data_IF_237911190885
#
_entry.id   IF_237911190885
#
_cell.length_a   1.000
_cell.length_b   1.000
_cell.length_c   1.000
_cell.angle_alpha   90.00
_cell.angle_beta   90.00
_cell.angle_gamma   90.00
#
_symmetry.space_group_name_H-M   'P 1'
#
loop_
_entity.id
_entity.type
_entity.pdbx_description
1 polymer ?
#
# COMPACT_ATOMS: atom_id res chain seq x y z
N UNK A 1 -2.65 -4.33 23.96
CA UNK A 1 -2.10 -5.71 24.19
C UNK A 1 -1.29 -5.74 22.61
N UNK A 2 -0.03 -5.83 22.44
CA UNK A 2 0.69 -5.72 21.16
C UNK A 2 -0.01 -7.21 20.00
N UNK A 3 -0.39 -6.75 18.94
CA UNK A 3 -0.77 -8.12 18.11
C UNK A 3 0.40 -8.19 17.18
N UNK A 4 0.93 -9.35 17.13
CA UNK A 4 2.01 -9.86 16.49
C UNK A 4 1.56 -11.15 15.41
N UNK A 5 2.48 -10.68 13.98
CA UNK A 5 2.28 -11.75 13.02
C UNK A 5 3.31 -12.89 12.79
N UNK A 6 2.91 -13.95 12.69
CA UNK A 6 4.04 -14.79 13.05
C UNK A 6 4.01 -15.28 11.44
N UNK A 7 5.54 -15.24 10.93
CA UNK A 7 6.28 -15.68 9.38
C UNK A 7 6.88 -16.70 9.24
N UNK A 8 7.06 -17.50 8.80
CA UNK A 8 8.26 -18.66 9.06
C UNK A 8 9.07 -18.73 7.77
N UNK A 9 10.25 -18.74 7.80
CA UNK A 9 11.11 -18.61 6.41
C UNK A 9 11.83 -19.80 6.67
N UNK A 10 12.06 -20.68 5.66
CA UNK A 10 12.76 -21.64 5.08
C UNK A 10 13.90 -21.05 4.55
N UNK A 11 15.00 -21.23 5.28
CA UNK A 11 16.70 -20.73 5.25
C UNK A 11 16.98 -21.39 3.69
N UNK A 12 17.26 -22.96 3.38
CA UNK A 12 17.84 -23.39 2.56
C UNK A 12 17.00 -25.20 2.39
N UNK A 13 16.61 -25.46 1.02
CA UNK A 13 15.69 -26.85 1.12
C UNK A 13 16.31 -28.14 1.74
N UNK A 14 17.45 -28.06 2.45
CA UNK A 14 17.55 -29.24 3.11
C UNK A 14 18.12 -28.80 4.78
N UNK A 15 16.42 -29.28 5.12
CA UNK A 15 16.54 -29.76 6.59
C UNK A 15 17.40 -28.15 7.57
N UNK A 16 16.85 -26.72 7.70
CA UNK A 16 16.93 -25.70 8.56
C UNK A 16 16.09 -25.48 9.06
N UNK A 17 16.00 -25.25 10.59
CA UNK A 17 14.96 -24.61 11.43
C UNK A 17 14.14 -23.19 10.86
N UNK A 18 12.71 -23.97 11.34
CA UNK A 18 12.32 -22.39 10.84
C UNK A 18 12.17 -21.22 11.61
N UNK A 19 12.44 -20.44 11.27
CA UNK A 19 13.34 -19.44 11.62
C UNK A 19 11.76 -18.46 12.25
N UNK A 20 11.57 -18.26 13.43
CA UNK A 20 10.10 -17.60 13.87
C UNK A 20 10.59 -16.33 13.49
N UNK A 21 10.35 -15.23 13.07
CA UNK A 21 10.05 -13.77 12.59
C UNK A 21 8.66 -12.68 13.08
N UNK A 22 8.52 -12.18 13.96
CA UNK A 22 7.49 -11.36 14.92
C UNK A 22 7.55 -9.94 14.09
N UNK A 23 6.46 -10.07 13.35
CA UNK A 23 6.25 -8.36 12.67
C UNK A 23 5.03 -7.85 13.44
N UNK A 24 5.90 -6.76 14.33
CA UNK A 24 4.28 -5.77 14.91
C UNK A 24 3.56 -5.70 14.09
N UNK A 25 2.51 -5.59 14.72
CA UNK A 25 1.19 -5.03 13.57
C UNK A 25 1.70 -3.50 13.21
N UNK A 26 0.73 -3.26 12.02
CA UNK A 26 1.28 -1.92 11.03
C UNK A 26 0.71 -0.91 11.93
N UNK A 27 0.60 0.21 12.63
CA UNK A 27 0.16 1.50 12.45
C UNK A 27 0.34 2.36 11.38
N UNK A 28 -0.77 2.90 11.66
CA UNK A 28 -0.97 4.22 10.51
C UNK A 28 -0.23 5.44 11.22
N UNK A 29 0.60 6.14 10.49
CA UNK A 29 0.85 7.50 10.90
C UNK A 29 0.42 8.95 10.18
N UNK A 30 -0.07 8.60 9.13
CA UNK A 30 -0.63 9.38 8.18
C UNK A 30 -1.57 9.21 7.16
N UNK A 31 -2.54 10.12 6.31
CA UNK A 31 -3.58 9.51 5.25
C UNK A 31 -2.98 11.17 4.48
N UNK A 32 -3.02 10.13 3.48
CA UNK A 32 -2.65 11.04 2.28
C UNK A 32 -3.55 11.00 0.60
N UNK A 33 -4.47 12.17 -0.42
CA UNK A 33 -4.54 11.87 -1.39
C UNK A 33 -3.47 12.12 -2.64
N UNK A 34 -3.63 11.20 -3.75
CA UNK A 34 -2.80 11.42 -4.45
C UNK A 34 -3.56 11.49 -6.01
N UNK A 35 -3.78 12.62 -6.23
CA UNK A 35 -4.82 13.69 -7.10
C UNK A 35 -3.95 13.42 -8.82
N UNK A 36 -3.92 12.79 -9.28
CA UNK A 36 -3.30 12.90 -10.62
C UNK A 36 -1.42 13.46 -10.41
N UNK A 37 -1.28 12.61 -9.16
CA UNK A 37 0.45 12.99 -8.73
C UNK A 37 0.81 13.59 -7.90
N UNK A 38 -0.57 14.59 -7.57
CA UNK A 38 0.05 15.82 -6.72
C UNK A 38 -1.03 15.31 -5.25
N UNK A 39 0.09 15.12 -4.38
CA UNK A 39 0.11 14.81 -3.10
C UNK A 39 -0.40 15.58 -2.02
N UNK A 40 -1.04 15.58 -1.63
CA UNK A 40 -2.02 16.52 -0.21
C UNK A 40 -2.23 15.53 1.01
N UNK A 41 -2.18 15.98 1.72
CA UNK A 41 -2.76 15.29 3.43
C UNK A 41 -4.40 15.22 3.51
N UNK A 42 -4.66 13.95 3.34
CA UNK A 42 -6.46 13.83 3.07
C UNK A 42 -6.88 14.32 3.72
N UNK A 43 -8.19 15.23 3.41
CA UNK A 43 -9.04 15.96 4.59
C UNK A 43 -10.68 15.18 5.14
N UNK A 44 -10.45 14.32 4.09
CA UNK A 44 -11.54 13.08 4.17
C UNK A 44 -11.20 11.52 4.00
N UNK A 45 -11.98 10.47 4.96
CA UNK A 45 -11.48 9.26 4.97
C UNK A 45 -13.10 8.42 4.21
N UNK A 46 -12.53 7.91 2.72
CA UNK A 46 -13.92 6.80 3.21
C UNK A 46 -14.50 6.02 4.23
N UNK A 47 -15.41 5.56 4.49
CA UNK A 47 -15.94 5.02 5.46
C UNK A 47 -16.90 3.69 4.90
N UNK A 48 -16.26 2.73 5.29
CA UNK A 48 -16.79 0.90 4.50
C UNK A 48 -18.37 0.73 5.70
N UNK A 49 -19.11 0.53 4.43
CA UNK A 49 -20.80 0.39 4.87
C UNK A 49 -20.74 -1.11 3.82
N UNK A 50 -21.80 -2.00 4.92
CA UNK A 50 -21.98 -2.74 4.65
C UNK A 50 -23.33 -2.92 3.81
N UNK A 51 -23.74 -3.13 2.26
CA UNK A 51 -24.79 -3.52 1.34
C UNK A 51 -25.95 -3.51 2.21
N UNK A 52 -27.09 -2.91 2.29
CA UNK A 52 -28.66 -3.92 2.61
C UNK A 52 -28.93 -4.66 2.37
N UNK A 53 -29.95 -5.94 2.47
CA UNK A 53 -30.54 -6.92 1.51
C UNK A 53 -31.09 -6.14 0.30
N UNK A 54 -31.30 -5.18 0.46
CA UNK A 54 -32.20 -4.82 -0.81
C UNK A 54 -30.96 -4.33 -2.06
N UNK A 55 -29.97 -4.04 -1.61
CA UNK A 55 -29.26 -3.43 -2.34
C UNK A 55 -28.53 -4.85 -3.65
N UNK A 56 -29.19 -6.10 -2.89
CA UNK A 56 -28.40 -7.26 -4.00
C UNK A 56 -29.56 -8.01 -5.24
N UNK A 57 -28.93 -7.91 -6.08
CA UNK A 57 -27.55 -7.75 -6.78
C UNK A 57 -27.07 -6.78 -6.51
N UNK A 58 -25.51 -6.74 -6.53
CA UNK A 58 -24.97 -5.66 -6.92
C UNK A 58 -24.33 -5.27 -8.13
N UNK A 59 -25.11 -4.20 -8.75
CA UNK A 59 -24.36 -4.22 -10.34
C UNK A 59 -22.99 -3.70 -10.20
N UNK A 60 -21.91 -4.06 -10.22
CA UNK A 60 -20.79 -4.05 -10.58
C UNK A 60 -20.46 -2.93 -11.85
N UNK A 61 -21.30 -2.73 -12.71
CA UNK A 61 -20.73 -2.21 -14.29
C UNK A 61 -21.64 -0.93 -13.95
N UNK A 62 -22.14 -0.46 -12.49
CA UNK A 62 -22.76 0.97 -12.37
C UNK A 62 -21.95 2.00 -12.31
N UNK A 63 -21.94 2.97 -13.06
CA UNK A 63 -20.96 3.77 -13.34
C UNK A 63 -19.46 3.98 -14.45
N UNK A 64 -19.40 2.64 -15.06
CA UNK A 64 -18.43 2.52 -16.05
C UNK A 64 -18.30 3.00 -16.84
N UNK A 65 -19.33 3.84 -17.73
CA UNK A 65 -19.48 5.05 -18.91
C UNK A 65 -18.91 6.10 -18.35
N UNK A 66 -18.89 6.56 -17.24
CA UNK A 66 -18.23 7.65 -16.28
C UNK A 66 -17.48 6.96 -15.86
N UNK A 67 -16.43 5.94 -15.72
CA UNK A 67 -15.24 5.70 -14.93
C UNK A 67 -14.42 6.19 -15.55
N UNK A 68 -13.39 7.04 -14.69
CA UNK A 68 -11.54 7.38 -15.50
C UNK A 68 -10.79 6.44 -15.36
N UNK A 69 -10.76 5.85 -15.85
CA UNK A 69 -9.05 4.82 -15.96
C UNK A 69 -7.93 5.73 -15.59
N UNK A 70 -6.89 4.83 -14.91
CA UNK A 70 -5.64 5.25 -14.81
C UNK A 70 -4.67 5.36 -15.92
N UNK A 71 -4.12 6.77 -16.08
CA UNK A 71 -3.56 7.35 -16.96
C UNK A 71 -2.12 6.50 -16.75
N UNK A 72 -1.57 5.70 -17.59
CA UNK A 72 -0.26 4.90 -17.29
C UNK A 72 0.69 5.65 -17.76
N UNK A 73 0.70 6.92 -16.37
CA UNK A 73 2.32 7.33 -16.41
C UNK A 73 3.66 6.25 -15.70
N UNK A 74 4.53 6.24 -16.82
CA UNK A 74 5.55 5.42 -16.62
C UNK A 74 6.07 5.56 -15.16
N UNK A 75 7.02 4.49 -14.36
CA UNK A 75 7.37 4.83 -13.07
C UNK A 75 6.93 5.02 -12.29
N UNK A 76 6.17 3.35 -11.69
CA UNK A 76 5.62 2.94 -10.24
C UNK A 76 6.84 2.91 -9.18
N UNK A 77 8.27 3.48 -9.36
CA UNK A 77 9.43 3.45 -8.61
C UNK A 77 9.21 4.85 -7.74
N UNK A 78 8.73 5.32 -8.22
CA UNK A 78 8.50 6.98 -7.24
C UNK A 78 7.83 6.79 -5.60
N UNK A 79 8.80 7.09 -4.69
CA UNK A 79 8.58 7.11 -3.22
C UNK A 79 7.60 7.94 -2.97
N UNK A 80 7.13 9.10 -3.93
CA UNK A 80 6.46 10.65 -3.65
C UNK A 80 5.49 10.93 -2.38
N UNK A 81 4.54 9.49 -2.05
CA UNK A 81 3.89 9.58 -0.88
C UNK A 81 4.80 10.22 0.29
N UNK A 82 5.70 9.04 0.56
CA UNK A 82 6.87 8.80 1.39
C UNK A 82 7.64 9.97 1.67
N UNK A 83 8.33 10.51 0.48
CA UNK A 83 9.17 11.32 0.69
C UNK A 83 8.54 12.65 0.72
N UNK A 84 6.99 13.26 0.11
CA UNK A 84 6.15 13.87 0.95
C UNK A 84 5.32 14.44 2.25
N UNK A 85 5.44 13.03 2.91
CA UNK A 85 5.63 13.12 4.25
C UNK A 85 6.62 12.71 4.86
N UNK A 86 7.60 12.13 4.73
CA UNK A 86 8.94 12.71 5.60
C UNK A 86 9.24 13.97 5.60
N UNK A 87 8.82 14.54 4.50
CA UNK A 87 9.62 16.25 3.89
C UNK A 87 8.75 17.18 5.04
N UNK A 88 7.88 16.66 5.38
CA UNK A 88 7.00 17.67 6.66
C UNK A 88 7.56 17.80 7.70
N UNK A 89 8.08 19.43 8.40
CA UNK A 89 8.87 20.00 9.44
C UNK A 89 8.14 18.62 10.54
N UNK A 90 6.98 18.29 10.77
CA UNK A 90 6.52 17.57 12.37
C UNK A 90 7.04 15.96 11.94
N UNK A 91 7.58 15.80 10.55
CA UNK A 91 8.07 14.38 10.79
C UNK A 91 9.53 14.17 10.54
N UNK A 92 10.30 15.16 10.49
CA UNK A 92 12.02 15.36 10.93
C UNK A 92 12.77 14.40 11.91
N UNK A 93 11.57 14.25 13.54
CA UNK A 93 12.46 12.84 14.03
C UNK A 93 12.56 11.59 12.89
N UNK A 94 11.64 11.60 12.19
CA UNK A 94 11.77 10.23 11.24
C UNK A 94 12.91 10.12 10.34
N UNK A 95 13.49 10.98 10.32
CA UNK A 95 15.49 11.30 9.65
C UNK A 95 16.34 10.76 10.51
N UNK A 96 16.13 10.99 11.52
CA UNK A 96 17.21 10.95 12.88
C UNK A 96 17.68 9.07 12.87
N UNK A 97 18.80 8.89 13.33
CA UNK A 97 19.08 7.45 13.05
C UNK A 97 18.54 7.02 14.78
N UNK A 98 17.90 6.04 15.03
CA UNK A 98 17.70 4.78 15.94
C UNK A 98 18.94 4.28 16.17
N UNK A 99 19.30 4.67 17.47
CA UNK A 99 20.88 3.28 18.02
C UNK A 99 20.05 2.39 17.41
N UNK A 100 20.76 1.42 17.12
CA UNK A 100 20.44 0.10 16.95
C UNK A 100 19.20 -0.28 16.16
N UNK A 101 18.70 0.48 14.91
CA UNK A 101 17.27 0.14 14.38
C UNK A 101 18.14 0.73 13.02
N UNK A 102 18.02 -0.05 11.59
CA UNK A 102 17.91 0.10 10.50
C UNK A 102 16.14 0.51 10.02
N UNK A 103 15.98 1.80 9.99
CA UNK A 103 15.47 2.68 9.34
C UNK A 103 14.70 1.85 7.31
N UNK A 104 13.98 1.70 7.33
CA UNK A 104 13.46 1.42 5.21
C UNK A 104 11.99 2.24 5.33
N UNK A 105 12.41 3.29 4.29
CA UNK A 105 11.32 3.98 3.61
C UNK A 105 11.39 2.97 2.25
N UNK A 106 9.57 2.45 1.98
CA UNK A 106 9.26 1.33 0.37
C UNK A 106 8.01 1.83 0.46
N UNK A 107 6.94 0.73 -0.31
CA UNK A 107 5.71 0.69 -0.90
C UNK A 107 5.39 -0.51 -0.15
N UNK A 108 4.01 -0.40 0.13
CA UNK A 108 3.56 -1.96 0.63
C UNK A 108 3.73 -3.01 -0.43
N UNK A 109 4.09 -2.56 -1.76
CA UNK A 109 3.69 -3.50 -3.03
C UNK A 109 5.34 -4.11 -3.03
N UNK A 110 6.13 -2.93 -2.61
CA UNK A 110 7.46 -3.89 -3.08
C UNK A 110 8.00 -4.69 -1.66
N UNK A 111 7.18 -4.28 -0.45
CA UNK A 111 7.08 -5.48 0.87
C UNK A 111 6.69 -6.80 0.57
N UNK A 112 5.49 -6.47 0.02
CA UNK A 112 5.03 -7.74 -0.42
C UNK A 112 5.52 -8.76 -1.49
N UNK A 113 6.28 -8.01 -2.20
CA UNK A 113 7.20 -8.64 -3.24
C UNK A 113 8.25 -9.45 -2.24
N UNK A 114 8.63 -8.94 -1.40
CA UNK A 114 9.74 -9.72 -1.28
C UNK A 114 9.14 -10.60 -0.07
N UNK A 115 7.79 -10.26 0.63
CA UNK A 115 7.28 -11.69 1.60
C UNK A 115 6.76 -12.63 0.94
N UNK A 116 6.63 -12.90 -0.14
CA UNK A 116 5.79 -13.71 -1.05
C UNK A 116 6.09 -14.71 -2.09
N UNK A 117 7.79 -13.96 -2.41
CA UNK A 117 8.74 -14.82 -3.11
C UNK A 117 9.42 -16.26 -2.56
N UNK A 118 9.53 -16.63 -0.99
CA UNK A 118 9.66 -17.72 -0.66
C UNK A 118 8.42 -18.53 -1.20
N UNK A 119 7.13 -18.39 -1.15
CA UNK A 119 5.74 -18.67 -1.47
C UNK A 119 5.61 -19.00 -2.70
N UNK A 120 6.09 -18.61 -3.87
CA UNK A 120 5.54 -18.23 -4.83
C UNK A 120 6.75 -18.73 -6.29
N UNK A 121 7.52 -19.79 -5.35
CA UNK A 121 9.16 -20.34 -6.10
C UNK A 121 8.22 -21.09 -7.68
N UNK A 122 7.38 -21.22 -7.59
CA UNK A 122 7.02 -22.18 -8.83
C UNK A 122 6.57 -20.97 -10.28
N UNK A 123 6.20 -19.91 -9.75
CA UNK A 123 5.73 -19.04 -10.47
C UNK A 123 6.55 -18.02 -11.25
N UNK A 124 7.87 -18.03 -11.07
CA UNK A 124 9.20 -17.13 -11.00
C UNK A 124 9.25 -16.86 -12.65
N UNK A 125 9.32 -17.50 -13.16
CA UNK A 125 10.05 -17.72 -14.83
C UNK A 125 9.47 -16.28 -15.74
N UNK A 126 7.82 -16.17 -15.44
CA UNK A 126 6.81 -15.08 -16.65
C UNK A 126 7.49 -13.59 -16.73
N UNK A 127 8.26 -13.08 -15.28
CA UNK A 127 8.42 -11.73 -14.62
C UNK A 127 9.14 -11.48 -14.41
N UNK A 128 10.02 -11.13 -14.54
CA UNK A 128 11.75 -10.87 -14.07
C UNK A 128 11.64 -8.64 -13.15
N UNK A 129 11.75 -9.23 -11.22
CA UNK A 129 11.45 -8.18 -11.28
C UNK A 129 12.48 -7.56 -10.41
N UNK A 130 12.26 -6.36 -10.21
CA UNK A 130 13.90 -5.25 -10.28
C UNK A 130 13.74 -4.61 -8.55
N UNK A 131 14.49 -4.67 -7.69
CA UNK A 131 13.82 -3.79 -6.56
C UNK A 131 15.42 -2.79 -6.59
N UNK A 132 15.05 -1.78 -6.86
CA UNK A 132 16.51 -0.71 -6.59
C UNK A 132 16.11 -0.57 -4.81
N UNK A 133 17.48 -0.03 -4.34
CA UNK A 133 18.10 0.07 -2.92
C UNK A 133 18.67 1.52 -3.33
N UNK A 134 18.62 2.65 -2.51
CA UNK A 134 19.17 3.78 -2.32
C UNK A 134 19.24 3.90 -0.47
N UNK A 135 20.68 4.56 -0.39
CA UNK A 135 20.61 4.79 0.94
C UNK A 135 20.85 5.86 0.84
N UNK A 136 20.39 6.93 2.45
CA UNK A 136 20.58 8.01 2.57
C UNK A 136 20.09 8.20 4.10
N UNK A 137 20.99 9.28 4.68
CA UNK A 137 21.32 9.59 6.00
C UNK A 137 21.07 7.83 6.76
N UNK A 138 21.77 7.15 6.45
CA UNK A 138 21.65 5.74 7.38
C UNK A 138 20.46 5.06 7.09
N UNK A 139 19.24 5.57 6.85
CA UNK A 139 17.97 4.90 6.16
C UNK A 139 18.46 4.40 4.65
N UNK A 140 17.24 2.89 4.48
CA UNK A 140 17.20 2.48 3.03
C UNK A 140 16.04 2.85 2.50
N UNK A 141 16.43 3.39 1.46
CA UNK A 141 15.07 3.33 0.21
C UNK A 141 14.60 2.39 -0.86
N UNK A 142 13.44 1.56 -0.78
CA UNK A 142 13.21 0.91 -1.38
C UNK A 142 12.35 0.74 -2.33
N UNK A 143 12.27 0.85 -3.34
CA UNK A 143 10.95 0.57 -4.16
C UNK A 143 11.22 -0.29 -5.61
N UNK A 144 10.17 -0.57 -6.62
CA UNK A 144 10.40 -1.58 -7.38
C UNK A 144 10.37 -0.83 -8.66
N UNK A 145 11.10 -1.41 -9.47
CA UNK A 145 11.74 -1.25 -11.06
C UNK A 145 10.41 -1.63 -11.76
N UNK A 146 9.26 -1.01 -12.42
CA UNK A 146 8.29 -1.67 -13.22
C UNK A 146 8.15 -0.67 -14.44
N UNK A 147 8.70 -1.68 -15.26
CA UNK A 147 8.06 -1.03 -16.37
C UNK A 147 6.64 -1.75 -16.71
N UNK A 148 5.48 -0.78 -16.68
CA UNK A 148 4.11 -1.42 -16.78
C UNK A 148 3.87 -1.60 -18.53
N UNK A 149 3.74 -2.80 -18.56
CA UNK A 149 3.63 -3.22 -20.06
C UNK A 149 2.34 -2.13 -20.13
N UNK A 150 2.29 -1.44 -21.70
CA UNK A 150 0.87 -1.07 -22.07
C UNK A 150 -0.33 -1.93 -21.68
N UNK A 151 -1.32 -2.02 -20.93
CA UNK A 151 -2.11 -2.82 -20.75
C UNK A 151 -3.31 -1.45 -21.02
N UNK A 152 -3.84 -2.61 -22.22
CA UNK A 152 -5.30 -1.64 -22.54
C UNK A 152 -6.90 -2.27 -20.55
N UNK A 153 -6.16 -1.37 -19.60
CA UNK A 153 -6.68 -1.44 -18.78
C UNK A 153 -8.53 -1.12 -18.58
N UNK A 154 -8.70 -0.53 -20.28
CA UNK A 154 -10.15 0.25 -20.26
C UNK A 154 -11.39 -0.95 -20.32
N UNK A 155 -11.19 -2.47 -20.15
CA UNK A 155 -12.34 -3.36 -20.36
C UNK A 155 -13.02 -3.05 -18.83
N UNK A 156 -14.34 -4.09 -19.14
CA UNK A 156 -15.20 -3.74 -18.09
C UNK A 156 -14.92 -4.72 -17.17
N UNK A 157 -13.89 -5.58 -17.17
CA UNK A 157 -13.43 -6.58 -16.34
C UNK A 157 -12.16 -5.98 -15.50
N UNK A 158 -11.96 -5.26 -15.89
CA UNK A 158 -11.21 -4.80 -14.71
C UNK A 158 -11.57 -3.06 -13.94
N UNK A 159 -12.87 -2.65 -14.35
CA UNK A 159 -13.44 -1.96 -13.53
C UNK A 159 -14.37 -2.68 -12.38
N UNK A 160 -14.43 -3.86 -12.42
CA UNK A 160 -15.37 -4.30 -11.29
C UNK A 160 -14.89 -4.22 -10.15
N UNK A 161 -13.56 -4.79 -9.72
CA UNK A 161 -13.00 -3.79 -8.47
C UNK A 161 -12.91 -3.01 -8.16
N UNK A 162 -13.12 -2.07 -9.26
CA UNK A 162 -13.91 -0.15 -8.55
C UNK A 162 -15.06 -0.26 -8.03
N UNK A 163 -15.90 -1.26 -9.48
CA UNK A 163 -17.74 -0.96 -8.68
C UNK A 163 -17.81 -1.42 -7.48
N UNK A 164 -17.15 -2.48 -6.85
CA UNK A 164 -17.46 -3.21 -5.46
C UNK A 164 -16.86 -1.99 -4.50
N UNK A 165 -16.02 -1.57 -4.75
CA UNK A 165 -15.15 -0.32 -3.91
C UNK A 165 -16.05 0.89 -3.73
N UNK A 166 -17.15 1.22 -4.69
CA UNK A 166 -17.49 2.04 -4.57
C UNK A 166 -19.32 1.36 -4.15
N UNK A 167 -19.69 0.39 -4.28
CA UNK A 167 -20.52 0.12 -3.47
C UNK A 167 -20.40 -0.16 -1.79
N UNK A 168 -19.08 -0.08 -1.75
CA UNK A 168 -18.67 -1.02 -0.04
C UNK A 168 -17.79 0.90 0.61
N UNK A 169 -17.31 1.79 -0.01
CA UNK A 169 -16.69 2.91 0.63
C UNK A 169 -17.07 4.22 -0.37
N UNK A 170 -18.08 4.89 -0.22
CA UNK A 170 -18.61 6.07 -1.35
C UNK A 170 -19.32 7.18 0.03
N UNK A 171 -18.00 8.44 0.21
CA UNK A 171 -18.43 9.45 0.51
C UNK A 171 -19.45 10.51 -0.22
N UNK A 172 -19.83 10.08 -1.91
CA UNK A 172 -19.94 11.03 -2.64
C UNK A 172 -20.54 10.46 -4.10
N UNK A 173 -21.33 11.36 -4.45
CA UNK A 173 -22.19 10.82 -5.99
C UNK A 173 -21.40 10.81 -6.83
N UNK A 174 -20.06 11.48 -7.04
CA UNK A 174 -18.87 11.95 -8.04
C UNK A 174 -18.68 10.61 -9.08
N UNK A 175 -18.22 10.88 -10.00
CA UNK A 175 -18.03 9.56 -10.91
C UNK A 175 -16.75 9.17 -10.77
N UNK A 176 -16.54 7.97 -10.25
CA UNK A 176 -15.07 6.97 -9.96
C UNK A 176 -13.90 7.74 -10.79
N UNK A 177 -12.94 8.02 -10.52
CA UNK A 177 -11.92 8.25 -10.78
C UNK A 177 -10.06 7.12 -10.51
N UNK A 178 -9.42 6.41 -11.27
CA UNK A 178 -8.55 5.70 -10.84
C UNK A 178 -7.51 6.45 -10.33
N UNK A 179 -7.01 8.06 -11.21
CA UNK A 179 -6.33 8.77 -10.26
C UNK A 179 -5.64 9.42 -9.42
N UNK A 180 -7.25 9.42 -8.52
CA UNK A 180 -7.43 9.81 -7.36
C UNK A 180 -7.14 8.63 -6.68
N UNK A 181 -6.27 8.57 -5.78
CA UNK A 181 -5.74 6.96 -4.88
C UNK A 181 -5.69 7.77 -3.57
N UNK A 182 -6.07 7.26 -2.69
CA UNK A 182 -5.86 7.49 -1.02
C UNK A 182 -5.02 6.26 -0.67
N UNK A 183 -4.04 7.05 0.44
CA UNK A 183 -2.67 6.42 0.73
C UNK A 183 -2.38 6.44 1.92
N UNK A 184 -2.18 5.50 2.94
CA UNK A 184 -1.66 5.53 4.29
C UNK A 184 0.06 5.10 4.45
N UNK A 185 0.50 5.95 5.23
CA UNK A 185 1.94 5.98 5.79
C UNK A 185 1.68 4.76 6.34
N UNK A 186 2.18 3.61 6.63
CA UNK A 186 2.46 2.90 8.04
C UNK A 186 4.05 2.27 8.32
N UNK A 187 3.72 2.85 9.84
CA UNK A 187 4.78 1.96 10.62
C UNK A 187 4.95 0.18 10.80
N UNK A 188 5.61 -0.23 10.88
CA UNK A 188 5.56 -1.37 11.91
C UNK A 188 7.12 -2.38 11.91
N UNK A 189 7.63 -3.01 12.44
CA UNK A 189 8.93 -3.40 13.35
C UNK A 189 9.07 -4.76 13.08
N UNK A 190 10.44 -5.06 12.24
CA UNK A 190 10.64 -6.56 11.92
C UNK A 190 12.22 -6.96 12.81
N UNK A 191 12.00 -7.40 13.44
CA UNK A 191 13.37 -7.94 14.14
C UNK A 191 13.76 -6.34 14.45
N UNK A 192 15.72 -6.19 13.82
CA UNK A 192 16.25 -5.00 14.54
C UNK A 192 16.25 -3.29 13.09
N UNK A 193 14.62 -4.19 12.46
CA UNK A 193 14.08 -3.19 11.23
C UNK A 193 13.10 -2.48 11.89
N UNK A 194 13.03 -1.21 11.21
CA UNK A 194 12.10 0.02 11.49
C UNK A 194 11.42 0.21 10.19
N UNK A 195 10.45 0.06 9.38
CA UNK A 195 9.61 -0.31 8.16
C UNK A 195 8.35 0.76 8.80
N UNK A 196 9.22 1.90 7.47
CA UNK A 196 7.79 2.96 6.89
C UNK A 196 8.06 2.25 5.48
N UNK A 197 6.00 2.15 5.37
CA UNK A 197 5.93 2.00 3.81
C UNK A 197 4.64 2.62 3.40
N UNK A 198 4.33 3.50 2.79
CA UNK A 198 2.72 3.76 2.09
C UNK A 198 2.34 2.64 1.50
N UNK A 199 1.11 2.71 1.52
CA UNK A 199 -0.18 1.55 0.62
C UNK A 199 -1.52 2.23 0.30
N UNK A 200 -1.72 1.85 -0.70
CA UNK A 200 -3.42 2.35 -1.18
C UNK A 200 -4.24 1.76 -0.18
N UNK A 201 -5.39 2.68 0.34
CA UNK A 201 -6.20 2.73 1.15
C UNK A 201 -7.77 2.77 0.82
N UNK A 202 -8.43 2.05 0.82
CA UNK A 202 -9.87 2.45 0.18
C UNK A 202 -10.97 3.22 1.25
N UNK A 203 -10.44 2.82 2.32
CA UNK A 203 -11.31 3.19 3.54
C UNK A 203 -11.21 3.21 4.96
N UNK A 204 -11.97 3.19 6.15
CA UNK A 204 -11.58 2.38 7.22
C UNK A 204 -13.18 1.63 7.66
N UNK A 205 -12.84 0.95 8.74
CA UNK A 205 -13.99 0.47 9.35
C UNK A 205 -14.44 1.17 10.52
N UNK A 206 -15.30 1.64 10.95
CA UNK A 206 -16.20 2.58 11.90
C UNK A 206 -15.87 2.15 13.03
N UNK A 207 -15.37 0.81 13.32
CA UNK A 207 -15.53 0.18 14.78
C UNK A 207 -13.95 0.69 15.78
N UNK A 208 -13.32 1.64 15.03
CA UNK A 208 -12.27 1.85 15.60
C UNK A 208 -12.19 3.65 15.02
N UNK A 209 -12.84 4.49 16.20
CA UNK A 209 -12.32 6.16 16.03
C UNK A 209 -10.74 6.04 15.76
N UNK A 210 -10.04 6.97 14.89
CA UNK A 210 -8.68 7.34 14.81
C UNK A 210 -8.62 7.91 16.00
N UNK A 211 -8.44 7.75 17.49
CA UNK A 211 -8.05 8.79 18.06
C UNK A 211 -6.99 9.14 17.91
N UNK A 212 -6.93 10.38 17.61
CA UNK A 212 -5.95 11.67 17.16
C UNK A 212 -4.77 11.56 17.98
N UNK A 213 -3.84 11.60 17.43
CA UNK A 213 -2.29 11.44 17.13
C UNK A 213 -2.03 12.47 17.65
#
# INVERSE_FOLDING_TARGET
MARFIEFYRFPNSDESEIEKKILTQPRILAYFKSDYENISKAQNVKYFHLPQHYDYPLDLNAGFSKHTFRVSKGNSSSLGTMLSWLMTSENNNYLDMAPNRIKIYTKRFSLHKLLIKPLTFRYQNNYPRTILFSRFKGALYMSESRINPEVDDTKISFFHHQGLINHLFSDSSEPSDENVIHKCIYRTNLDRYDIIYSGAANGIIADKEFTEM
#
